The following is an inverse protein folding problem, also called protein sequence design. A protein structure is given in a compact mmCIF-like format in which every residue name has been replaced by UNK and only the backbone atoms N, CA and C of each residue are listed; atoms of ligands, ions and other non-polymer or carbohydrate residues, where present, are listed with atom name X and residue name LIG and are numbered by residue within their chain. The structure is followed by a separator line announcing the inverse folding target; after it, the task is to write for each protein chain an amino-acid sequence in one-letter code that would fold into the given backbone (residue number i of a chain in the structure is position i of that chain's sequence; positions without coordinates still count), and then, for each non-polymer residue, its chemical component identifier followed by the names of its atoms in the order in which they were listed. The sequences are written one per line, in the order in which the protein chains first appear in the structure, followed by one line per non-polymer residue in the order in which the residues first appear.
data_IF_415508347286
#
_entry.id   IF_415508347286
#
_cell.length_a   1.000
_cell.length_b   1.000
_cell.length_c   1.000
_cell.angle_alpha   90.00
_cell.angle_beta   90.00
_cell.angle_gamma   90.00
#
_symmetry.space_group_name_H-M   'P 1'
#
loop_
_entity.id
_entity.type
_entity.pdbx_description
1 polymer ?
#
# COMPACT_ATOMS: atom_id res chain seq x y z
N UNK A 1 -19.44 11.63 0.44
CA UNK A 1 -19.13 10.54 1.25
C UNK A 1 -17.84 9.41 0.97
N UNK A 2 -17.46 9.85 -0.06
CA UNK A 2 -15.79 9.17 -0.16
C UNK A 2 -14.94 9.68 0.76
N UNK A 3 -14.83 10.83 1.67
CA UNK A 3 -14.07 11.23 2.43
C UNK A 3 -14.00 10.26 3.67
N UNK A 4 -14.83 9.09 4.17
CA UNK A 4 -14.03 8.68 5.57
C UNK A 4 -13.75 7.47 5.33
N UNK A 5 -14.17 6.35 3.84
CA UNK A 5 -13.78 5.17 4.12
C UNK A 5 -11.83 5.51 3.24
N UNK A 6 -11.58 6.69 2.33
CA UNK A 6 -10.24 6.93 2.30
C UNK A 6 -9.47 6.90 3.63
N UNK A 7 -9.87 7.95 4.71
CA UNK A 7 -9.45 7.70 6.07
C UNK A 7 -9.26 6.26 6.42
N UNK A 8 -10.11 5.51 6.89
CA UNK A 8 -10.57 4.39 7.43
C UNK A 8 -9.00 3.49 6.60
N UNK A 9 -8.70 3.87 5.46
CA UNK A 9 -7.51 2.91 4.93
C UNK A 9 -6.33 3.80 5.39
N UNK A 10 -6.56 4.77 5.25
CA UNK A 10 -4.70 5.33 5.35
C UNK A 10 -4.61 5.48 6.86
N UNK A 11 -6.06 5.17 7.62
CA UNK A 11 -5.50 4.78 8.97
C UNK A 11 -5.04 3.38 9.75
N UNK A 12 -5.96 2.35 8.79
CA UNK A 12 -5.06 1.48 8.97
C UNK A 12 -3.83 0.55 8.79
N UNK A 13 -3.56 1.65 7.24
CA UNK A 13 -2.20 1.68 7.20
C UNK A 13 -0.88 2.16 7.85
N UNK A 14 -1.42 3.22 8.32
CA UNK A 14 -0.68 3.88 9.49
C UNK A 14 -0.65 3.18 10.94
N UNK A 15 -1.66 2.26 11.27
CA UNK A 15 -1.37 0.96 12.03
C UNK A 15 -0.41 0.09 11.57
N UNK A 16 -0.25 -0.49 10.61
CA UNK A 16 0.90 -1.50 9.56
C UNK A 16 2.09 -1.14 9.71
N UNK A 17 2.41 0.58 9.59
CA UNK A 17 3.45 1.08 9.93
C UNK A 17 4.13 1.26 11.16
N UNK A 18 3.13 1.50 12.42
CA UNK A 18 3.07 1.38 13.64
C UNK A 18 3.76 -0.50 14.30
N UNK A 19 3.13 -1.08 13.77
CA UNK A 19 3.61 -2.66 13.97
C UNK A 19 4.54 -3.16 13.32
N UNK A 20 5.40 -2.88 11.93
CA UNK A 20 6.16 -2.70 11.52
C UNK A 20 7.64 -1.87 11.83
N UNK A 21 7.21 -1.27 12.80
CA UNK A 21 8.50 -0.15 13.37
C UNK A 21 8.55 0.48 12.78
N UNK A 22 8.09 1.35 11.39
CA UNK A 22 7.97 2.32 10.77
C UNK A 22 7.60 4.04 11.13
N UNK A 23 8.77 4.56 11.29
CA UNK A 23 8.23 6.25 11.23
C UNK A 23 7.67 6.74 10.33
N UNK A 24 6.66 7.38 10.77
CA UNK A 24 5.70 8.36 9.44
C UNK A 24 6.19 9.91 9.98
N UNK A 25 6.32 10.48 9.45
CA UNK A 25 6.59 11.67 9.46
C UNK A 25 5.60 12.83 8.60
N UNK A 26 4.65 13.79 9.48
CA UNK A 26 4.21 14.67 8.40
C UNK A 26 3.97 15.88 9.05
N UNK A 27 3.81 17.01 7.84
CA UNK A 27 3.89 18.60 7.73
C UNK A 27 3.03 18.82 7.56
N UNK A 28 1.44 19.88 8.13
CA UNK A 28 0.92 21.22 7.08
C UNK A 28 1.75 21.81 6.43
N UNK A 29 2.74 21.88 6.07
CA UNK A 29 3.76 22.62 5.63
C UNK A 29 4.01 22.39 4.44
N UNK A 30 4.07 20.75 4.07
CA UNK A 30 3.98 20.62 2.90
C UNK A 30 3.22 21.01 1.57
N UNK A 31 4.03 21.18 0.60
CA UNK A 31 3.36 21.65 -0.80
C UNK A 31 2.39 20.61 -1.18
N UNK A 32 1.35 20.73 -1.80
CA UNK A 32 0.40 19.48 -2.16
C UNK A 32 0.72 18.68 -4.02
N UNK A 33 1.81 19.31 -4.36
CA UNK A 33 2.68 19.05 -5.55
C UNK A 33 3.95 18.11 -5.17
N UNK A 34 4.26 17.49 -3.71
CA UNK A 34 4.84 16.97 -3.12
C UNK A 34 4.84 15.61 -2.90
N UNK A 35 5.28 14.58 -3.79
CA UNK A 35 3.99 13.54 -3.06
C UNK A 35 4.84 12.72 -1.65
N UNK A 36 4.46 11.80 -1.31
CA UNK A 36 4.79 11.08 0.24
C UNK A 36 6.17 10.43 -0.75
N UNK A 37 7.31 10.36 0.29
CA UNK A 37 8.95 9.36 0.07
C UNK A 37 9.32 8.75 1.10
N UNK A 38 9.64 7.66 1.18
CA UNK A 38 10.42 6.85 1.97
C UNK A 38 11.98 6.62 1.92
N UNK A 39 12.13 6.58 3.44
CA UNK A 39 13.68 6.36 3.31
C UNK A 39 13.70 5.23 3.62
N UNK A 40 13.60 3.85 2.91
CA UNK A 40 14.02 2.58 3.48
C UNK A 40 14.45 1.68 4.28
N UNK A 41 15.99 2.69 4.01
CA UNK A 41 17.27 2.27 4.82
C UNK A 41 16.74 2.76 6.52
N UNK A 42 16.54 3.72 6.77
CA UNK A 42 16.06 4.01 8.20
C UNK A 42 14.50 4.10 8.43
N UNK A 43 13.54 3.13 7.83
CA UNK A 43 12.17 2.70 8.05
C UNK A 43 11.63 4.23 8.25
N UNK A 44 11.77 5.36 7.26
CA UNK A 44 11.21 6.43 7.72
C UNK A 44 10.21 6.90 6.17
N UNK A 45 9.29 6.86 6.91
CA UNK A 45 7.96 7.53 5.46
C UNK A 45 8.01 9.24 5.84
N UNK A 46 7.75 10.22 4.83
CA UNK A 46 7.35 11.18 4.42
C UNK A 46 6.28 11.24 4.19
N UNK A 47 5.02 10.83 5.05
CA UNK A 47 3.49 10.82 4.57
C UNK A 47 2.93 12.24 4.17
N UNK A 48 2.58 12.93 3.11
CA UNK A 48 2.46 14.21 2.79
C UNK A 48 0.71 13.93 2.42
N UNK A 49 -0.40 14.59 3.62
CA UNK A 49 -1.45 14.27 3.63
C UNK A 49 -2.30 15.78 2.91
N UNK A 50 -0.98 16.79 2.21
CA UNK A 50 -1.46 17.62 1.33
C UNK A 50 -1.61 17.14 0.00
N UNK A 51 -1.10 16.13 -0.47
CA UNK A 51 -1.08 15.86 -1.83
C UNK A 51 -2.29 15.48 -2.85
N UNK A 52 -2.40 16.31 -3.77
CA UNK A 52 -3.23 15.94 -4.52
C UNK A 52 -2.95 15.80 -5.82
N UNK A 53 -3.78 14.78 -6.50
CA UNK A 53 -5.07 14.11 -5.60
C UNK A 53 -5.32 13.45 -4.51
N UNK A 54 -6.25 13.95 -3.35
CA UNK A 54 -6.26 13.06 -2.01
C UNK A 54 -6.49 11.78 -2.23
N UNK A 55 -7.30 11.73 -3.36
CA UNK A 55 -8.08 9.72 -3.42
C UNK A 55 -6.77 9.33 -4.04
N UNK A 56 -5.35 9.34 -4.23
CA UNK A 56 -4.28 8.58 -4.24
C UNK A 56 -3.64 8.25 -2.75
N UNK A 57 -4.05 9.10 -2.19
CA UNK A 57 -3.07 8.82 -0.41
C UNK A 57 -3.15 7.51 0.12
N UNK A 58 -4.40 6.61 0.07
CA UNK A 58 -4.13 5.55 0.51
C UNK A 58 -3.23 4.60 -0.30
N UNK A 59 -2.99 4.68 -1.42
CA UNK A 59 -2.34 3.95 -2.67
C UNK A 59 -0.63 4.47 -2.16
N UNK A 60 -0.41 5.65 -2.65
CA UNK A 60 0.39 6.51 -1.85
C UNK A 60 1.23 5.64 -0.88
N UNK A 61 0.75 5.77 0.09
CA UNK A 61 1.29 5.40 1.60
C UNK A 61 1.49 3.94 1.28
N UNK A 62 0.80 2.96 0.56
CA UNK A 62 0.59 1.93 0.42
C UNK A 62 1.93 1.62 0.16
N UNK A 63 2.35 1.88 -0.87
CA UNK A 63 3.60 1.96 -2.06
C UNK A 63 5.05 2.44 -0.95
N UNK A 64 5.23 3.27 -0.39
CA UNK A 64 5.93 3.58 0.58
C UNK A 64 5.90 2.69 1.60
N UNK A 65 5.23 2.17 2.26
CA UNK A 65 5.21 1.11 2.86
C UNK A 65 5.79 -0.10 2.59
N UNK A 66 5.45 -0.02 0.79
CA UNK A 66 6.47 -1.26 -0.20
C UNK A 66 7.79 -1.37 -0.24
N UNK A 67 8.26 0.09 -0.25
CA UNK A 67 9.77 0.06 -0.53
C UNK A 67 10.49 0.00 0.52
N UNK A 68 10.10 0.39 2.15
CA UNK A 68 10.46 -0.43 2.96
C UNK A 68 10.18 -1.77 3.42
N UNK A 69 9.54 -2.67 3.25
CA UNK A 69 9.26 -3.77 3.60
C UNK A 69 10.11 -4.53 2.33
N UNK A 70 10.62 -4.33 1.17
CA UNK A 70 11.25 -4.64 0.22
C UNK A 70 12.61 -4.39 0.61
N UNK A 71 13.08 -3.28 1.31
CA UNK A 71 14.10 -2.62 1.57
C UNK A 71 14.75 -1.78 0.27
N UNK A 72 14.54 -1.03 -0.41
CA UNK A 72 14.71 -0.80 -1.76
C UNK A 72 15.40 0.42 -1.03
N UNK A 73 16.57 -0.05 -1.96
CA UNK A 73 17.74 1.08 -1.99
C UNK A 73 16.77 2.59 -2.16
N UNK A 74 17.30 3.36 -1.71
CA UNK A 74 16.68 4.52 -2.11
C UNK A 74 16.75 5.63 -3.57
N UNK A 75 15.85 5.90 -3.55
CA UNK A 75 16.24 5.99 -5.32
C UNK A 75 17.38 6.82 -5.94
N UNK A 76 18.44 5.99 -6.86
CA UNK A 76 19.45 6.43 -7.13
C UNK A 76 19.79 6.95 -9.14
N UNK A 77 19.64 8.22 -9.05
CA UNK A 77 19.50 8.46 -10.57
C UNK A 77 21.11 7.55 -11.24
N UNK A 78 21.96 6.84 -10.61
CA UNK A 78 23.23 6.12 -10.97
C UNK A 78 22.85 4.90 -10.97
N UNK A 79 21.65 4.33 -10.72
CA UNK A 79 21.08 2.85 -11.36
C UNK A 79 20.70 2.98 -12.57
N UNK A 80 20.83 1.61 -13.09
CA UNK A 80 20.19 1.36 -14.22
C UNK A 80 19.16 1.51 -14.03
N UNK A 81 17.76 2.06 -15.27
CA UNK A 81 17.01 2.73 -15.38
C UNK A 81 15.98 1.01 -15.34
N UNK A 82 16.17 -0.13 -15.82
CA UNK A 82 15.54 -1.29 -15.26
C UNK A 82 15.63 -1.89 -14.05
N UNK A 83 16.82 -1.44 -13.26
CA UNK A 83 16.75 -1.46 -11.71
C UNK A 83 15.87 -1.23 -11.18
N UNK A 84 15.63 0.20 -11.04
CA UNK A 84 14.90 1.27 -10.57
C UNK A 84 13.23 0.95 -11.02
N UNK A 85 13.50 0.21 -12.18
CA UNK A 85 11.28 -0.49 -12.51
C UNK A 85 11.18 -1.69 -11.55
N UNK A 86 12.29 -2.14 -11.91
CA UNK A 86 12.34 -3.74 -10.73
C UNK A 86 11.93 -3.45 -9.22
N UNK A 87 12.63 -2.26 -8.28
CA UNK A 87 11.91 -1.73 -7.43
C UNK A 87 10.74 -1.24 -7.22
N UNK A 88 10.41 0.35 -8.27
CA UNK A 88 9.09 0.41 -8.14
C UNK A 88 8.24 -0.86 -7.95
N UNK A 89 8.24 -1.60 -8.96
CA UNK A 89 6.83 -2.67 -9.22
C UNK A 89 6.93 -3.67 -7.93
N UNK A 90 8.23 -3.91 -7.22
CA UNK A 90 8.15 -4.57 -6.30
C UNK A 90 7.36 -3.52 -5.18
N UNK A 91 7.65 -2.52 -4.87
CA UNK A 91 6.60 -1.85 -3.92
C UNK A 91 5.10 -1.56 -3.96
N UNK A 92 4.92 -1.46 -5.74
CA UNK A 92 3.75 -1.51 -6.02
C UNK A 92 2.73 -2.97 -5.69
N UNK A 93 3.38 -4.24 -6.03
CA UNK A 93 2.64 -5.28 -5.94
C UNK A 93 2.48 -5.50 -4.39
N UNK A 94 3.05 -4.87 -3.51
CA UNK A 94 3.11 -4.82 -2.39
C UNK A 94 2.20 -4.09 -1.87
N UNK A 95 2.31 -2.75 -2.48
CA UNK A 95 1.07 -1.92 -2.00
C UNK A 95 -0.40 -2.56 -2.29
N UNK A 96 -0.68 -3.03 -3.79
CA UNK A 96 -1.62 -3.93 -3.85
C UNK A 96 -2.28 -5.02 -3.06
N UNK A 97 -0.91 -5.86 -2.42
CA UNK A 97 -1.25 -7.00 -1.21
C UNK A 97 -1.84 -6.73 -0.35
N UNK A 98 -1.44 -4.93 0.39
CA UNK A 98 -1.81 -4.29 1.90
C UNK A 98 -2.99 -3.68 1.31
N UNK A 99 -3.73 -3.49 -0.12
CA UNK A 99 -4.99 -3.24 -0.10
C UNK A 99 -6.18 -3.92 -0.26
N UNK A 100 -5.96 -5.29 -0.91
CA UNK A 100 -6.21 -6.87 -0.79
C UNK A 100 -6.53 -7.15 0.63
N UNK A 101 -5.32 -6.89 1.36
CA UNK A 101 -5.58 -6.98 3.08
C UNK A 101 -6.89 -7.00 3.24
N UNK A 102 -6.33 -5.20 3.89
CA UNK A 102 -7.45 -4.01 3.77
C UNK A 102 -8.81 -4.83 3.82
N UNK A 103 -9.06 -4.75 2.21
CA UNK A 103 -10.82 -5.20 1.56
C UNK A 103 -10.79 -6.44 2.26
N UNK A 104 -10.53 -7.73 2.66
CA UNK A 104 -10.38 -8.69 3.55
C UNK A 104 -10.90 -8.66 4.72
N UNK A 105 -10.24 -7.91 5.58
CA UNK A 105 -10.09 -7.81 7.01
C UNK A 105 -11.47 -6.89 7.00
N UNK A 106 -12.13 -6.10 6.18
CA UNK A 106 -13.27 -5.10 6.41
C UNK A 106 -14.85 -5.57 5.61
N UNK A 107 -14.63 -6.81 4.79
CA UNK A 107 -15.61 -7.94 3.56
C UNK A 107 -15.84 -7.01 3.10
N UNK A 108 -15.25 -6.00 2.50
CA UNK A 108 -15.55 -5.11 1.19
C UNK A 108 -15.52 -5.59 0.16
N UNK A 109 -16.73 -5.92 -0.48
CA UNK A 109 -16.88 -6.47 -1.93
C UNK A 109 -16.59 -5.94 -3.43
N UNK A 110 -16.13 -6.47 -4.45
CA UNK A 110 -15.93 -5.87 -5.90
C UNK A 110 -16.37 -6.77 -6.73
N UNK A 111 -16.97 -6.22 -7.88
CA UNK A 111 -17.54 -7.78 -8.64
C UNK A 111 -16.15 -7.16 -9.45
N UNK A 112 -15.48 -6.56 -9.80
CA UNK A 112 -14.14 -6.56 -10.61
C UNK A 112 -13.43 -5.77 -10.55
N UNK A 113 -11.91 -6.49 -10.69
CA UNK A 113 -10.68 -5.51 -10.89
C UNK A 113 -11.04 -4.19 -10.94
N UNK A 114 -11.54 -3.69 -12.45
CA UNK A 114 -11.54 -2.49 -12.40
C UNK A 114 -12.14 -1.28 -11.25
N UNK A 115 -13.38 -1.94 -10.94
CA UNK A 115 -14.22 -1.62 -9.82
C UNK A 115 -13.10 -1.35 -8.21
N UNK A 116 -12.35 -2.39 -8.28
CA UNK A 116 -11.75 -2.25 -7.11
C UNK A 116 -10.67 -1.40 -7.13
N UNK A 117 -9.67 -0.91 -8.42
CA UNK A 117 -8.72 -0.15 -9.10
C UNK A 117 -9.89 1.27 -8.79
N UNK A 118 -10.61 1.51 -9.54
CA UNK A 118 -11.20 2.76 -9.13
C UNK A 118 -11.53 3.17 -7.49
N UNK A 119 -12.37 2.01 -6.85
CA UNK A 119 -12.38 2.57 -5.29
C UNK A 119 -11.18 3.06 -4.44
N UNK A 120 -9.60 2.60 -4.85
CA UNK A 120 -8.76 2.65 -4.32
C UNK A 120 -7.66 3.38 -4.80
N UNK A 121 -8.26 4.21 -6.07
CA UNK A 121 -7.01 5.15 -7.12
C UNK A 121 -6.19 4.53 -7.59
N UNK A 122 -5.73 3.10 -7.74
CA UNK A 122 -4.94 2.66 -8.35
C UNK A 122 -4.71 3.14 -9.49
N UNK A 123 -3.58 3.36 -9.69
CA UNK A 123 -3.31 3.76 -11.65
C UNK A 123 -3.26 2.53 -12.12
N UNK A 124 -3.36 3.00 -13.76
CA UNK A 124 -3.51 2.62 -14.61
C UNK A 124 -2.22 1.39 -14.94
N UNK A 125 -1.43 1.82 -14.42
CA UNK A 125 0.02 1.00 -14.79
C UNK A 125 0.29 -0.23 -14.17
N UNK A 126 -0.35 0.21 -12.80
CA UNK A 126 -0.79 -1.77 -12.02
C UNK A 126 -1.21 -2.35 -11.97
N UNK A 127 -2.45 -2.25 -13.23
CA UNK A 127 -3.22 -2.77 -14.12
C UNK A 127 -2.83 -4.74 -13.80
N UNK A 128 -1.78 -4.36 -14.34
CA UNK A 128 -1.10 -5.50 -14.71
C UNK A 128 -0.86 -6.37 -13.42
N UNK A 129 -0.57 -5.48 -12.53
CA UNK A 129 0.14 -6.61 -11.00
C UNK A 129 -0.99 -6.86 -10.48
N UNK A 130 -2.49 -5.65 -10.40
CA UNK A 130 -3.62 -6.23 -9.58
C UNK A 130 -4.03 -7.66 -10.33
N UNK A 131 -4.16 -7.85 -11.78
CA UNK A 131 -4.77 -8.89 -12.30
C UNK A 131 -3.79 -10.04 -12.01
N UNK A 132 -2.50 -10.00 -11.75
CA UNK A 132 -1.65 -11.07 -11.50
C UNK A 132 -1.97 -11.07 -10.23
N UNK A 133 -1.63 -10.28 -9.02
CA UNK A 133 -1.79 -10.67 -7.53
C UNK A 133 -3.25 -10.97 -7.19
N UNK A 134 -4.58 -10.58 -8.02
CA UNK A 134 -5.56 -11.51 -7.79
C UNK A 134 -5.55 -12.71 -8.12
N UNK A 135 -5.24 -12.91 -9.46
CA UNK A 135 -5.46 -14.36 -9.71
C UNK A 135 -4.39 -15.29 -9.11
N UNK A 136 -3.01 -15.15 -8.57
CA UNK A 136 -2.72 -15.56 -7.16
C UNK A 136 -2.68 -15.84 -6.02
N UNK A 137 -3.61 -15.02 -5.83
CA UNK A 137 -4.81 -15.20 -4.51
C UNK A 137 -5.76 -15.90 -4.56
N UNK A 138 -6.50 -16.04 -5.60
CA UNK A 138 -7.36 -16.91 -5.94
C UNK A 138 -7.02 -18.09 -6.26
N UNK A 139 -5.56 -18.42 -6.70
CA UNK A 139 -5.15 -19.98 -7.09
C UNK A 139 -4.58 -20.46 -5.56
N UNK A 140 -4.38 -19.48 -4.49
CA UNK A 140 -3.70 -19.41 -3.37
C UNK A 140 -4.82 -20.22 -2.44
N UNK A 141 -5.81 -19.37 -2.71
CA UNK A 141 -7.25 -19.89 -1.83
C UNK A 141 -7.44 -20.95 -2.65
N UNK A 142 -7.18 -22.33 -3.68
CA UNK A 142 -7.82 -23.13 -3.80
C UNK A 142 -6.33 -24.76 -3.49
N UNK A 143 -5.73 -23.65 -2.34
CA UNK A 143 -4.89 -24.66 -1.17
C UNK A 143 -5.42 -23.96 0.17
N UNK A 144 -5.84 -25.08 1.05
CA UNK A 144 -6.15 -24.21 2.16
C UNK A 144 -4.58 -23.96 3.16
N UNK A 145 -4.92 -22.92 3.77
CA UNK A 145 -3.32 -22.33 4.46
C UNK A 145 -1.84 -21.68 4.52
N UNK A 146 -2.35 -20.86 3.42
CA UNK A 146 -1.26 -19.96 3.32
C UNK A 146 -1.52 -19.21 5.01
N UNK A 147 -1.93 -19.58 6.09
CA UNK A 147 -1.82 -19.05 7.21
C UNK A 147 -0.16 -18.77 8.37
N UNK A 148 0.44 -18.89 7.43
CA UNK A 148 2.13 -18.29 8.19
C UNK A 148 2.47 -17.49 7.97
N UNK A 149 1.87 -16.36 7.07
CA UNK A 149 2.23 -14.90 7.02
C UNK A 149 1.37 -13.91 7.52
N UNK A 150 0.51 -14.68 7.43
CA UNK A 150 -1.13 -14.15 7.72
C UNK A 150 -2.25 -14.08 8.84
N UNK A 151 -1.69 -14.77 10.26
CA UNK A 151 -2.11 -15.18 11.15
C UNK A 151 -1.81 -14.76 12.49
N UNK A 152 -1.26 -13.64 12.94
CA UNK A 152 -1.42 -13.28 14.24
C UNK A 152 -2.39 -12.33 15.02
N UNK A 153 -3.55 -12.64 14.70
CA UNK A 153 -5.02 -13.08 15.53
C UNK A 153 -5.26 -11.49 16.67
N UNK A 154 -4.58 -10.84 16.32
CA UNK A 154 -4.84 -9.38 17.54
C UNK A 154 -5.20 -8.26 17.26
N UNK A 155 -6.76 -8.34 16.59
CA UNK A 155 -7.60 -7.24 16.59
C UNK A 155 -8.98 -8.02 17.28
N UNK A 156 -8.79 -8.70 18.42
CA UNK A 156 -9.72 -8.34 20.12
C UNK A 156 -10.35 -7.17 20.03
N UNK A 157 -11.08 -6.28 19.07
CA UNK A 157 -12.08 -5.34 19.53
C UNK A 157 -12.14 -5.57 21.32
N UNK A 158 -11.55 -4.77 22.36
CA UNK A 158 -12.18 -4.70 23.65
C UNK A 158 -13.30 -3.37 23.34
N UNK A 159 -14.19 -3.34 23.84
CA UNK A 159 -15.65 -2.52 24.21
C UNK A 159 -14.97 -1.34 25.40
#
# INVERSE_FOLDING_TARGET
MYNTQMNDVVDWLLGVCKYLNIKVMVSPSWLNDWPSRSLASLKLIYYNPNWNPRYELPISLAHEIGHVITKSPDYNQLNAEAFNLKIEDAADVIAIQLILKYINLHDLRFETEMQLAEAFAIPDYMLHDLDLVVKHQAQINLLPNSTKLFNDGRFSLSF
#
